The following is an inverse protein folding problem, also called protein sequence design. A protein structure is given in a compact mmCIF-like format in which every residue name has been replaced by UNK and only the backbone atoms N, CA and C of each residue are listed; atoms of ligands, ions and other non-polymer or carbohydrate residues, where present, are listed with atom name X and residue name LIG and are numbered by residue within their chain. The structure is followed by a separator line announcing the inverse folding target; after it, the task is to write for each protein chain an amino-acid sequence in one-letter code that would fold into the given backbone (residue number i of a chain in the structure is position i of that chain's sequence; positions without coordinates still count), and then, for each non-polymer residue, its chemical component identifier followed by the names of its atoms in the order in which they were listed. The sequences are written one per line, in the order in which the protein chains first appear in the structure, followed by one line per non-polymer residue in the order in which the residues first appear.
data_IF_433272308585
#
_entry.id   IF_433272308585
#
_cell.length_a   1.000
_cell.length_b   1.000
_cell.length_c   1.000
_cell.angle_alpha   90.00
_cell.angle_beta   90.00
_cell.angle_gamma   90.00
#
_symmetry.space_group_name_H-M   'P 1'
#
loop_
_entity.id
_entity.type
_entity.pdbx_description
1 polymer ?
#
# COMPACT_ATOMS: atom_id res chain seq x y z
N UNK A 1 -26.27 -23.08 -38.17
CA UNK A 1 -26.23 -22.80 -39.43
C UNK A 1 -28.15 -22.65 -40.51
N UNK A 2 -28.93 -23.11 -39.52
CA UNK A 2 -30.12 -23.59 -40.44
C UNK A 2 -30.53 -22.26 -39.98
N UNK A 3 -30.57 -21.17 -38.57
CA UNK A 3 -30.88 -20.20 -38.43
C UNK A 3 -30.49 -19.05 -39.50
N UNK A 4 -29.14 -18.99 -40.10
CA UNK A 4 -28.74 -18.00 -41.10
C UNK A 4 -29.57 -18.50 -42.30
N UNK A 5 -30.06 -19.58 -42.83
CA UNK A 5 -30.49 -20.31 -43.70
C UNK A 5 -31.86 -19.67 -43.99
N UNK A 6 -32.41 -19.57 -42.78
CA UNK A 6 -34.09 -19.19 -42.51
C UNK A 6 -33.63 -17.56 -42.48
N UNK A 7 -32.98 -17.09 -42.44
CA UNK A 7 -32.37 -15.52 -42.34
C UNK A 7 -32.56 -14.89 -43.80
N UNK A 8 -31.95 -15.68 -44.54
CA UNK A 8 -31.31 -15.70 -45.89
C UNK A 8 -32.72 -15.48 -46.64
N UNK A 9 -33.20 -17.00 -46.68
CA UNK A 9 -34.57 -17.15 -47.24
C UNK A 9 -36.07 -15.78 -46.50
N UNK A 10 -35.96 -15.79 -45.42
CA UNK A 10 -36.36 -14.27 -45.12
C UNK A 10 -36.23 -13.43 -45.47
N UNK A 11 -35.50 -12.94 -45.92
CA UNK A 11 -35.06 -11.54 -46.28
C UNK A 11 -34.14 -10.67 -44.93
N UNK A 12 -34.48 -11.20 -44.26
CA UNK A 12 -34.64 -10.47 -42.62
C UNK A 12 -32.77 -10.19 -42.99
N UNK A 13 -32.20 -8.94 -42.30
CA UNK A 13 -30.81 -8.73 -42.36
C UNK A 13 -30.27 -8.98 -40.70
N UNK A 14 -31.01 -9.47 -40.00
CA UNK A 14 -30.39 -9.37 -39.24
C UNK A 14 -31.13 -11.03 -38.11
N UNK A 15 -30.09 -11.48 -37.41
CA UNK A 15 -30.95 -12.80 -36.28
C UNK A 15 -30.02 -12.90 -35.62
N UNK A 16 -30.70 -13.33 -34.36
CA UNK A 16 -30.05 -13.99 -32.76
C UNK A 16 -29.85 -15.15 -32.90
N UNK A 17 -28.56 -15.45 -32.19
CA UNK A 17 -28.50 -17.24 -32.01
C UNK A 17 -28.13 -17.06 -30.58
N UNK A 18 -28.59 -18.24 -30.44
CA UNK A 18 -28.30 -18.78 -28.68
C UNK A 18 -27.28 -19.44 -28.43
N UNK A 19 -25.79 -19.40 -28.18
CA UNK A 19 -24.54 -20.09 -27.85
C UNK A 19 -25.13 -21.78 -26.81
N UNK A 20 -24.55 -22.39 -27.26
CA UNK A 20 -23.88 -23.78 -26.31
C UNK A 20 -23.27 -23.18 -25.33
N UNK A 21 -23.03 -22.04 -24.45
CA UNK A 21 -23.12 -21.69 -23.23
C UNK A 21 -24.43 -20.61 -22.42
N UNK A 22 -25.12 -20.71 -23.57
CA UNK A 22 -26.28 -19.76 -23.03
C UNK A 22 -26.61 -18.34 -23.15
N UNK A 23 -25.49 -17.55 -23.90
CA UNK A 23 -25.52 -16.49 -24.03
C UNK A 23 -25.70 -16.31 -26.11
N UNK A 24 -26.67 -14.99 -25.82
CA UNK A 24 -27.08 -14.47 -26.93
C UNK A 24 -26.49 -13.46 -27.85
N UNK A 25 -26.01 -14.02 -29.20
CA UNK A 25 -25.39 -13.23 -30.50
C UNK A 25 -26.31 -12.73 -30.94
N UNK A 26 -25.74 -11.64 -31.97
CA UNK A 26 -26.68 -10.67 -32.63
C UNK A 26 -25.99 -11.11 -33.95
N UNK A 27 -26.45 -11.64 -35.06
CA UNK A 27 -25.11 -11.28 -36.20
C UNK A 27 -26.72 -10.31 -37.39
N UNK A 28 -25.77 -9.75 -37.96
CA UNK A 28 -26.09 -8.84 -39.54
C UNK A 28 -25.71 -9.71 -40.43
N UNK A 29 -26.33 -9.71 -41.21
CA UNK A 29 -25.91 -10.51 -42.41
C UNK A 29 -26.63 -9.30 -43.90
N UNK A 30 -25.68 -9.56 -44.58
CA UNK A 30 -25.64 -8.33 -45.95
C UNK A 30 -24.95 -9.37 -46.96
N UNK A 31 -25.86 -8.78 -48.40
CA UNK A 31 -25.67 -10.07 -49.76
C UNK A 31 -24.63 -8.49 -50.21
N UNK A 32 -23.71 -8.77 -50.79
CA UNK A 32 -22.62 -8.37 -52.12
C UNK A 32 -22.55 -8.30 -52.70
N UNK A 33 -23.57 -7.98 -53.90
CA UNK A 33 -23.44 -8.23 -55.08
C UNK A 33 -22.22 -8.42 -56.08
N UNK A 34 -21.58 -7.73 -56.06
CA UNK A 34 -20.24 -7.79 -56.69
C UNK A 34 -19.58 -8.82 -56.48
N UNK A 35 -19.73 -9.70 -54.97
CA UNK A 35 -18.47 -10.79 -54.78
C UNK A 35 -19.37 -12.02 -55.07
N UNK A 36 -20.73 -11.66 -54.82
CA UNK A 36 -21.92 -12.54 -54.64
C UNK A 36 -21.84 -13.82 -53.76
N UNK A 37 -21.52 -13.06 -52.50
CA UNK A 37 -21.01 -13.62 -51.28
C UNK A 37 -22.26 -12.97 -50.15
N UNK A 38 -22.27 -13.72 -49.26
CA UNK A 38 -23.44 -13.24 -47.89
C UNK A 38 -21.62 -13.18 -46.73
N UNK A 39 -21.93 -11.77 -46.23
CA UNK A 39 -21.23 -11.41 -45.18
C UNK A 39 -21.99 -11.19 -44.07
N UNK A 40 -21.29 -12.38 -42.97
CA UNK A 40 -21.92 -12.32 -41.52
C UNK A 40 -21.31 -11.77 -40.74
N UNK A 41 -21.65 -10.74 -39.91
CA UNK A 41 -21.40 -9.70 -39.28
C UNK A 41 -21.95 -10.19 -37.91
N UNK A 42 -21.15 -10.07 -36.42
CA UNK A 42 -21.22 -10.56 -35.08
C UNK A 42 -20.69 -9.02 -34.79
N UNK A 43 -22.51 -8.63 -34.24
CA UNK A 43 -22.58 -7.37 -33.07
C UNK A 43 -21.99 -7.80 -32.18
N UNK A 44 -21.23 -7.27 -31.66
CA UNK A 44 -20.35 -7.45 -30.05
C UNK A 44 -20.39 -5.90 -29.58
N UNK A 45 -20.84 -5.88 -28.26
CA UNK A 45 -20.80 -4.60 -27.39
C UNK A 45 -19.47 -4.91 -26.69
N UNK A 46 -18.64 -3.75 -27.14
CA UNK A 46 -17.00 -3.20 -27.10
C UNK A 46 -16.90 -2.60 -26.01
N UNK A 47 -16.54 -2.37 -24.67
CA UNK A 47 -16.14 -0.92 -24.02
C UNK A 47 -15.49 -0.43 -24.54
N UNK A 48 -15.23 0.74 -25.43
CA UNK A 48 -14.44 1.64 -26.09
C UNK A 48 -14.26 2.81 -24.79
N UNK A 49 -12.37 2.05 -24.36
CA UNK A 49 -12.15 2.93 -23.27
C UNK A 49 -11.60 4.77 -23.76
N UNK A 50 -11.66 5.33 -23.72
CA UNK A 50 -10.82 6.17 -24.07
C UNK A 50 -9.68 6.75 -23.51
N UNK A 51 -8.73 6.26 -24.22
CA UNK A 51 -7.34 6.24 -23.61
C UNK A 51 -7.32 7.74 -23.92
N UNK A 52 -6.42 8.44 -22.93
CA UNK A 52 -5.85 9.49 -23.07
C UNK A 52 -6.60 10.61 -23.10
N UNK A 53 -7.47 10.73 -22.53
CA UNK A 53 -8.58 12.25 -22.84
C UNK A 53 -7.94 13.16 -22.24
N UNK A 54 -8.53 14.23 -22.58
CA UNK A 54 -8.19 15.36 -22.28
C UNK A 54 -8.73 15.78 -21.24
N UNK A 55 -8.45 16.50 -19.97
CA UNK A 55 -8.63 16.95 -18.75
C UNK A 55 -10.64 17.58 -19.44
N UNK A 56 -11.80 16.90 -18.87
CA UNK A 56 -12.99 17.53 -19.16
C UNK A 56 -14.32 17.81 -17.54
N UNK A 57 -15.35 17.57 -18.09
CA UNK A 57 -16.17 17.93 -16.85
C UNK A 57 -16.75 16.45 -15.78
N UNK A 58 -16.51 15.26 -17.23
CA UNK A 58 -16.01 13.96 -16.38
C UNK A 58 -14.96 13.35 -15.99
N UNK A 59 -14.01 13.95 -16.52
CA UNK A 59 -12.64 13.49 -16.23
C UNK A 59 -11.40 14.83 -16.17
N UNK A 60 -11.62 15.28 -14.61
CA UNK A 60 -11.18 16.31 -14.02
C UNK A 60 -9.71 16.34 -14.88
N UNK A 61 -8.68 15.29 -14.62
CA UNK A 61 -7.28 15.45 -14.91
C UNK A 61 -7.14 14.13 -15.98
N UNK A 62 -8.67 14.32 -16.81
CA UNK A 62 -8.42 13.27 -18.33
C UNK A 62 -7.75 11.46 -17.43
N UNK A 63 -8.18 10.78 -18.77
CA UNK A 63 -7.77 9.16 -18.33
C UNK A 63 -6.31 9.04 -18.76
N UNK A 64 -5.92 8.27 -18.06
CA UNK A 64 -5.06 7.34 -18.28
C UNK A 64 -4.60 6.28 -19.79
N UNK A 65 -3.41 5.80 -19.85
CA UNK A 65 -3.68 4.69 -21.14
C UNK A 65 -4.87 3.46 -20.87
N UNK A 66 -5.14 3.34 -19.89
CA UNK A 66 -6.05 2.58 -19.92
C UNK A 66 -7.55 3.28 -19.56
N UNK A 67 -7.80 4.46 -20.23
CA UNK A 67 -9.04 4.66 -19.75
C UNK A 67 -9.71 5.09 -18.59
N UNK A 68 -8.56 5.17 -17.40
CA UNK A 68 -9.11 5.39 -15.91
C UNK A 68 -8.93 6.24 -16.14
N UNK A 69 -9.86 6.87 -15.22
CA UNK A 69 -10.03 8.68 -14.57
C UNK A 69 -9.07 8.77 -14.08
N UNK A 70 -7.87 9.45 -14.10
CA UNK A 70 -6.80 9.85 -13.35
C UNK A 70 -7.01 10.85 -11.99
N UNK A 71 -7.87 11.09 -11.84
CA UNK A 71 -8.19 12.00 -10.76
C UNK A 71 -8.97 11.12 -9.16
N UNK A 72 -9.92 10.28 -10.05
CA UNK A 72 -10.29 8.69 -9.06
C UNK A 72 -8.93 8.77 -8.79
N UNK A 73 -8.50 7.76 -9.34
CA UNK A 73 -7.07 7.11 -9.77
C UNK A 73 -5.98 7.19 -8.48
N UNK A 74 -5.94 8.39 -8.43
CA UNK A 74 -5.06 9.49 -7.60
C UNK A 74 -5.75 9.52 -6.15
N UNK A 75 -6.96 9.78 -6.08
CA UNK A 75 -7.49 9.76 -4.74
C UNK A 75 -7.71 8.66 -3.85
N UNK A 76 -8.06 7.49 -4.75
CA UNK A 76 -7.24 5.86 -4.33
C UNK A 76 -6.47 5.85 -4.08
N UNK A 77 -5.38 6.14 -4.92
CA UNK A 77 -3.89 5.51 -4.57
C UNK A 77 -3.40 6.16 -3.23
N UNK A 78 -3.91 7.49 -3.26
CA UNK A 78 -3.28 8.52 -1.86
C UNK A 78 -3.95 7.65 -0.60
N UNK A 79 -4.76 7.55 -0.97
CA UNK A 79 -5.75 6.91 0.53
C UNK A 79 -5.08 5.36 1.03
N UNK A 80 -4.83 4.74 -0.09
CA UNK A 80 -3.49 3.50 0.19
C UNK A 80 -2.27 3.50 0.79
N UNK A 81 -2.02 4.82 0.01
CA UNK A 81 -0.38 5.51 0.89
C UNK A 81 -0.46 5.98 1.87
N UNK A 82 -1.78 6.58 2.05
CA UNK A 82 -1.92 7.14 3.65
C UNK A 82 -2.04 5.86 4.56
N UNK A 83 -2.82 4.69 4.46
CA UNK A 83 -2.82 3.74 5.52
C UNK A 83 -1.90 2.94 5.61
N UNK A 84 -0.96 2.50 4.64
CA UNK A 84 0.35 2.02 4.48
C UNK A 84 1.66 2.96 5.23
N UNK A 85 1.47 4.18 5.20
CA UNK A 85 2.34 5.30 6.06
C UNK A 85 1.80 5.56 7.57
N UNK A 86 0.72 5.28 7.76
CA UNK A 86 0.51 5.21 9.04
C UNK A 86 0.41 3.90 10.39
N UNK A 87 -0.05 2.67 9.57
CA UNK A 87 0.31 1.16 9.61
C UNK A 87 1.93 1.20 10.10
N UNK A 88 2.78 1.37 9.09
CA UNK A 88 3.90 1.67 9.47
C UNK A 88 4.74 2.30 10.72
N UNK A 89 4.51 3.69 10.57
CA UNK A 89 4.42 4.38 11.50
C UNK A 89 4.31 3.98 12.74
N UNK A 90 2.68 3.78 13.13
CA UNK A 90 2.27 2.78 14.81
C UNK A 90 3.02 1.57 14.80
N UNK A 91 3.61 0.74 13.92
CA UNK A 91 4.48 -0.30 14.33
C UNK A 91 6.53 0.12 14.71
N UNK A 92 6.60 1.02 13.81
CA UNK A 92 7.64 1.15 14.14
C UNK A 92 7.88 2.11 15.62
N UNK A 93 6.54 2.96 15.51
CA UNK A 93 6.62 3.69 16.83
C UNK A 93 6.54 2.78 18.54
N UNK A 94 5.61 2.23 18.08
CA UNK A 94 5.20 0.88 19.33
C UNK A 94 6.62 0.64 19.58
N UNK A 95 7.31 -0.15 18.89
CA UNK A 95 8.51 -0.75 18.80
C UNK A 95 9.38 0.30 19.48
N UNK A 96 9.58 1.16 18.36
CA UNK A 96 10.42 2.19 19.07
C UNK A 96 10.36 2.97 20.79
N UNK A 97 9.13 2.51 21.10
CA UNK A 97 8.70 3.35 22.53
C UNK A 97 8.81 2.31 23.11
N UNK A 98 8.83 1.10 23.22
CA UNK A 98 9.09 -0.12 24.16
C UNK A 98 10.57 -0.24 23.95
N UNK A 99 11.22 -0.59 22.91
CA UNK A 99 12.74 -0.63 23.35
C UNK A 99 13.54 0.42 23.56
N UNK A 100 13.22 1.87 23.21
CA UNK A 100 13.45 2.90 23.21
C UNK A 100 13.65 3.68 24.83
N UNK A 101 12.44 2.86 25.25
CA UNK A 101 11.98 3.61 26.82
C UNK A 101 12.62 2.24 27.20
N UNK A 102 12.66 1.08 27.49
CA UNK A 102 13.85 0.14 28.06
C UNK A 102 14.90 0.71 28.68
N UNK A 103 15.65 0.89 26.90
CA UNK A 103 17.02 1.20 27.11
C UNK A 103 17.45 2.51 27.76
N UNK A 104 16.52 3.62 27.90
CA UNK A 104 16.13 4.94 28.19
C UNK A 104 16.57 4.76 29.74
N UNK A 105 15.29 3.90 30.24
CA UNK A 105 15.02 3.99 31.52
C UNK A 105 15.94 2.86 32.34
N UNK A 106 16.40 1.71 31.81
CA UNK A 106 17.87 0.73 32.59
C UNK A 106 18.98 1.16 32.49
N UNK A 107 19.18 1.85 31.38
CA UNK A 107 20.30 1.88 31.44
C UNK A 107 21.24 0.88 31.01
N UNK A 108 22.56 0.66 31.40
CA UNK A 108 23.74 -0.43 31.46
C UNK A 108 23.85 -1.16 30.97
N UNK A 109 23.68 -2.66 31.06
CA UNK A 109 23.62 -3.60 29.92
C UNK A 109 22.20 -3.39 29.41
N UNK A 110 21.49 -3.46 29.84
CA UNK A 110 19.81 -3.45 28.73
C UNK A 110 19.87 -2.36 27.84
N UNK A 111 20.33 -1.21 28.33
CA UNK A 111 20.60 -0.03 27.04
C UNK A 111 21.81 -0.73 26.15
N UNK A 112 22.88 -1.18 26.62
CA UNK A 112 24.37 -1.64 25.82
C UNK A 112 23.73 -2.84 24.74
N UNK A 113 22.72 -4.03 25.47
CA UNK A 113 22.19 -4.73 24.26
C UNK A 113 21.21 -4.30 23.70
N UNK A 114 20.03 -3.36 23.68
CA UNK A 114 19.19 -2.85 23.08
C UNK A 114 19.84 -2.13 22.20
N UNK A 115 21.02 -1.40 22.14
CA UNK A 115 21.89 -0.51 21.06
C UNK A 115 22.55 -1.31 20.13
N UNK A 116 23.06 -2.28 20.39
CA UNK A 116 24.32 -3.28 19.95
C UNK A 116 22.59 -4.06 18.26
N UNK A 117 21.63 -4.41 19.30
CA UNK A 117 20.37 -4.64 18.40
C UNK A 117 20.34 -3.67 17.02
N UNK A 118 20.63 -2.54 17.59
CA UNK A 118 19.69 -0.90 16.93
C UNK A 118 20.83 -0.81 15.56
N UNK A 119 22.33 -1.14 16.15
CA UNK A 119 23.59 -1.17 15.67
C UNK A 119 23.29 -1.64 14.54
N UNK A 120 23.05 -3.14 14.80
CA UNK A 120 23.56 -4.29 13.49
C UNK A 120 22.31 -4.01 12.62
N UNK A 121 21.15 -3.91 12.55
CA UNK A 121 19.74 -2.87 11.72
C UNK A 121 20.50 -2.06 11.37
N UNK A 122 21.20 -1.33 11.51
CA UNK A 122 21.58 0.14 10.91
C UNK A 122 23.22 -0.18 9.74
N UNK A 123 23.62 -1.61 10.14
CA UNK A 123 24.72 -2.32 9.63
C UNK A 123 24.01 -2.80 8.21
N UNK A 124 22.66 -3.19 8.24
CA UNK A 124 21.79 -3.72 7.02
C UNK A 124 20.91 -2.57 6.31
N UNK A 125 21.70 -2.66 4.90
CA UNK A 125 21.01 -2.06 4.00
C UNK A 125 19.44 -2.10 3.84
N UNK A 126 18.59 -1.67 4.28
CA UNK A 126 17.13 -1.48 4.22
C UNK A 126 16.69 -1.84 3.09
N UNK A 127 16.81 -1.01 1.82
CA UNK A 127 16.44 -0.94 0.47
C UNK A 127 16.71 -2.75 -0.78
N UNK A 128 17.98 -3.60 -0.54
CA UNK A 128 18.19 -4.47 -1.14
C UNK A 128 17.48 -5.55 -0.34
N UNK A 129 17.48 -5.49 0.85
CA UNK A 129 16.49 -6.32 2.05
C UNK A 129 14.94 -6.55 0.74
N UNK A 130 14.58 -4.94 1.04
CA UNK A 130 12.53 -5.42 0.51
C UNK A 130 12.87 -5.73 -0.98
N UNK A 131 13.55 -5.21 -1.10
CA UNK A 131 13.76 -5.92 -3.10
C UNK A 131 13.63 -7.04 -2.81
N UNK A 132 14.84 -8.06 -2.39
CA UNK A 132 14.60 -9.17 -2.26
C UNK A 132 13.53 -9.65 -2.00
N UNK A 133 13.24 -9.49 -0.35
CA UNK A 133 11.51 -9.97 -0.09
C UNK A 133 10.43 -9.68 -0.96
N UNK A 134 10.61 -8.24 -1.32
CA UNK A 134 9.25 -8.11 -2.88
C UNK A 134 9.40 -9.54 -4.34
N UNK A 135 10.68 -9.47 -4.40
CA UNK A 135 10.71 -10.66 -5.56
C UNK A 135 10.45 -11.80 -4.99
N UNK A 136 10.94 -12.25 -3.78
CA UNK A 136 10.56 -13.32 -3.50
C UNK A 136 9.20 -13.75 -3.45
N UNK A 137 8.03 -12.60 -2.72
CA UNK A 137 6.53 -12.90 -2.92
C UNK A 137 6.43 -12.73 -4.27
N UNK A 138 6.71 -12.16 -5.23
CA UNK A 138 6.62 -12.07 -6.88
C UNK A 138 6.71 -13.90 -7.06
N UNK A 139 7.62 -14.35 -6.89
CA UNK A 139 8.10 -16.25 -6.97
C UNK A 139 6.93 -16.85 -6.38
N UNK A 140 6.57 -16.50 -5.36
CA UNK A 140 5.52 -17.46 -4.56
C UNK A 140 3.90 -17.08 -5.06
N UNK A 141 3.59 -16.42 -5.64
CA UNK A 141 2.26 -16.07 -6.53
C UNK A 141 1.74 -15.62 -5.25
N UNK A 142 2.19 -14.49 -4.10
CA UNK A 142 1.28 -14.06 -2.73
C UNK A 142 0.06 -13.21 -3.55
N UNK A 143 -1.05 -12.89 -3.17
CA UNK A 143 -1.92 -12.17 -2.96
C UNK A 143 -1.59 -10.74 -2.82
N UNK A 144 -2.08 -10.01 -3.95
CA UNK A 144 -1.63 -8.35 -3.93
C UNK A 144 -2.16 -7.96 -2.26
N UNK A 145 -3.17 -8.18 -1.90
CA UNK A 145 -3.57 -7.91 -0.11
C UNK A 145 -3.21 -8.07 1.10
N UNK A 146 -2.29 -9.25 0.80
CA UNK A 146 -1.40 -10.28 1.93
C UNK A 146 -0.02 -9.66 1.02
N UNK A 147 0.54 -9.26 0.16
CA UNK A 147 1.48 -8.57 0.19
C UNK A 147 1.46 -7.14 0.40
N UNK A 148 0.70 -6.16 0.31
CA UNK A 148 0.53 -5.12 1.43
C UNK A 148 0.52 -4.91 2.63
N UNK A 149 0.14 -6.45 2.95
CA UNK A 149 0.11 -6.66 4.66
C UNK A 149 1.87 -6.59 5.36
N UNK A 150 2.48 -7.78 4.43
CA UNK A 150 3.96 -8.49 4.67
C UNK A 150 4.60 -6.60 4.15
N UNK A 151 4.43 -6.23 3.29
CA UNK A 151 5.21 -4.97 3.00
C UNK A 151 5.24 -3.75 4.49
N UNK A 152 3.76 -3.66 4.74
CA UNK A 152 3.45 -2.37 5.82
C UNK A 152 4.33 -3.20 7.29
N UNK A 153 4.54 -4.61 8.04
CA UNK A 153 5.30 -5.15 8.43
C UNK A 153 6.40 -5.35 8.28
N UNK A 154 7.21 -5.09 7.58
CA UNK A 154 8.75 -5.59 6.79
C UNK A 154 9.19 -4.26 6.88
N UNK A 155 8.44 -3.10 6.59
CA UNK A 155 8.52 -1.26 6.67
C UNK A 155 8.49 -0.80 8.24
N UNK A 156 7.35 -1.29 8.98
CA UNK A 156 7.36 -0.91 10.12
C UNK A 156 8.97 -1.73 11.01
N UNK A 157 8.41 -2.68 11.08
CA UNK A 157 9.59 -3.42 12.09
C UNK A 157 11.39 -3.11 11.36
N UNK A 158 11.33 -2.60 9.93
CA UNK A 158 12.96 -1.92 9.63
C UNK A 158 12.98 -0.63 10.27
N UNK A 159 12.04 0.33 10.74
CA UNK A 159 12.13 1.61 11.25
C UNK A 159 11.91 1.87 12.60
N UNK A 160 11.64 0.56 13.56
CA UNK A 160 11.70 1.04 14.64
C UNK A 160 13.26 1.67 15.20
N UNK A 161 14.77 0.95 14.83
CA UNK A 161 15.51 1.32 15.04
C UNK A 161 15.98 2.98 15.38
N UNK A 162 15.28 3.67 14.19
CA UNK A 162 14.99 5.17 14.26
C UNK A 162 14.21 5.86 15.35
N UNK A 163 13.26 4.94 15.77
CA UNK A 163 12.15 5.97 16.75
C UNK A 163 13.31 5.32 18.23
N UNK A 164 13.47 4.03 18.24
CA UNK A 164 14.08 3.71 20.02
C UNK A 164 15.56 4.85 20.48
N UNK A 165 16.43 4.90 18.80
CA UNK A 165 16.64 5.98 19.76
C UNK A 165 16.67 7.07 20.25
N UNK A 166 15.88 7.65 19.38
CA UNK A 166 14.74 8.64 19.53
C UNK A 166 14.43 8.82 21.07
N UNK A 167 13.52 7.78 21.49
CA UNK A 167 13.10 7.34 22.86
C UNK A 167 13.72 7.51 23.81
N UNK A 168 14.70 6.64 23.33
CA UNK A 168 15.91 6.50 24.25
C UNK A 168 16.70 7.77 24.72
N UNK A 169 17.19 8.81 23.80
CA UNK A 169 17.73 10.10 24.00
C UNK A 169 16.63 10.96 24.98
N UNK A 170 14.99 10.80 24.59
CA UNK A 170 14.33 12.19 25.29
C UNK A 170 14.45 10.95 26.95
N UNK A 171 14.78 9.78 27.28
CA UNK A 171 13.85 9.06 28.26
C UNK A 171 15.39 9.26 29.14
N UNK A 172 15.88 9.45 28.67
CA UNK A 172 18.15 9.33 29.57
C UNK A 172 17.83 11.25 29.97
N UNK A 173 17.15 12.06 29.18
CA UNK A 173 17.01 13.41 29.51
C UNK A 173 16.02 13.60 30.57
N UNK A 174 14.94 12.98 30.43
CA UNK A 174 13.97 12.97 31.48
C UNK A 174 13.91 12.25 32.71
N UNK A 175 14.34 11.37 32.60
CA UNK A 175 14.79 10.83 34.18
C UNK A 175 15.79 11.06 34.86
N UNK A 176 16.75 12.27 34.11
CA UNK A 176 17.41 13.08 35.36
C UNK A 176 16.59 14.41 36.06
N UNK A 177 15.53 14.65 35.34
CA UNK A 177 14.58 15.69 36.11
C UNK A 177 13.99 15.43 37.34
N UNK A 178 13.69 16.36 38.59
CA UNK A 178 13.64 16.75 39.24
C UNK A 178 12.02 16.00 39.87
N UNK A 179 10.92 16.07 38.85
CA UNK A 179 10.03 15.00 39.12
C UNK A 179 10.05 13.87 39.20
N UNK A 180 11.48 13.31 38.40
CA UNK A 180 11.87 11.78 38.08
C UNK A 180 11.95 11.69 39.51
N UNK A 181 13.04 11.93 40.28
CA UNK A 181 13.64 12.10 41.61
C UNK A 181 12.36 12.04 42.60
N UNK A 182 11.42 13.12 42.24
CA UNK A 182 10.23 13.01 43.55
C UNK A 182 9.19 11.24 43.56
N UNK A 183 9.26 11.03 42.23
CA UNK A 183 8.41 10.43 41.47
C UNK A 183 9.14 8.60 42.39
N UNK A 184 10.45 8.72 42.22
CA UNK A 184 10.70 7.79 43.14
C UNK A 184 10.72 7.31 44.51
N UNK A 185 10.83 8.92 45.41
CA UNK A 185 11.32 9.39 47.34
C UNK A 185 9.49 8.97 47.32
N UNK A 186 8.35 9.32 46.64
CA UNK A 186 7.29 8.78 46.51
C UNK A 186 7.18 7.29 46.51
N UNK A 187 7.88 6.13 46.08
CA UNK A 187 8.01 4.65 45.82
C UNK A 187 7.27 4.23 45.23
N UNK A 188 6.54 5.43 43.69
CA UNK A 188 6.20 4.67 42.57
C UNK A 188 6.38 3.73 42.22
N UNK A 189 6.05 2.30 41.37
CA UNK A 189 6.66 1.82 40.74
C UNK A 189 7.11 1.96 39.21
N UNK A 190 8.40 1.34 39.08
CA UNK A 190 8.71 1.40 37.67
C UNK A 190 8.12 1.54 36.43
N UNK A 191 6.72 1.01 36.41
CA UNK A 191 5.98 0.96 35.40
C UNK A 191 4.81 1.72 35.13
N UNK A 192 4.80 2.67 37.16
CA UNK A 192 4.12 3.61 36.72
C UNK A 192 4.92 4.63 36.13
N UNK A 193 6.38 5.33 36.82
CA UNK A 193 6.96 6.34 36.50
C UNK A 193 6.90 6.04 34.37
N UNK A 194 7.16 5.09 34.01
CA UNK A 194 7.83 4.65 32.68
C UNK A 194 6.21 5.25 32.24
N UNK A 195 5.27 4.63 32.32
CA UNK A 195 4.00 4.72 31.33
C UNK A 195 3.14 5.71 31.74
N UNK A 196 2.75 6.65 33.14
CA UNK A 196 2.34 7.56 33.34
C UNK A 196 3.23 8.89 33.31
N UNK A 197 4.17 8.87 33.67
CA UNK A 197 5.27 10.16 33.84
C UNK A 197 6.05 9.86 32.59
N UNK A 198 6.53 9.35 32.37
CA UNK A 198 8.35 9.18 30.83
C UNK A 198 7.40 9.25 29.97
N UNK A 199 6.79 8.21 29.31
CA UNK A 199 5.88 8.30 28.04
C UNK A 199 4.82 9.54 27.37
N UNK A 200 4.27 10.29 28.48
CA UNK A 200 3.55 10.85 27.74
C UNK A 200 4.18 12.51 27.80
N UNK A 201 5.50 12.50 28.26
CA UNK A 201 6.04 13.61 27.87
C UNK A 201 7.10 13.55 27.05
N UNK A 202 7.01 12.40 26.03
CA UNK A 202 7.88 12.18 25.08
C UNK A 202 6.65 12.19 23.94
N UNK A 203 5.67 11.37 23.82
CA UNK A 203 4.79 12.00 23.04
C UNK A 203 4.62 12.86 22.45
N UNK A 204 4.82 14.38 22.62
CA UNK A 204 4.70 15.48 21.65
C UNK A 204 6.20 15.22 20.48
N UNK A 205 7.36 15.14 20.82
CA UNK A 205 8.44 14.40 20.01
C UNK A 205 8.07 13.47 19.42
N UNK A 206 7.15 12.41 19.64
CA UNK A 206 6.78 11.27 18.87
C UNK A 206 6.26 11.53 17.69
N UNK A 207 5.02 12.75 18.08
CA UNK A 207 4.01 12.92 17.01
C UNK A 207 4.71 13.73 15.76
N UNK A 208 5.59 14.52 16.00
CA UNK A 208 6.56 15.40 15.27
C UNK A 208 7.00 14.32 14.54
N UNK A 209 7.92 13.32 15.08
CA UNK A 209 8.84 12.69 14.53
C UNK A 209 7.95 11.78 13.40
N UNK A 210 6.53 10.90 13.88
CA UNK A 210 5.87 10.02 12.95
C UNK A 210 5.20 10.84 12.05
N UNK A 211 4.94 12.00 12.15
CA UNK A 211 4.68 12.94 10.97
C UNK A 211 5.59 13.48 9.74
N UNK A 212 6.98 13.63 9.88
CA UNK A 212 7.84 13.74 9.53
C UNK A 212 8.16 12.05 8.88
N UNK A 213 7.91 11.34 9.37
CA UNK A 213 8.11 9.79 8.70
C UNK A 213 7.48 9.30 7.53
N UNK A 214 5.94 9.44 7.89
CA UNK A 214 4.97 9.35 7.11
C UNK A 214 5.39 9.97 5.57
N UNK A 215 5.98 11.14 5.07
CA UNK A 215 6.66 11.41 4.20
C UNK A 215 7.26 10.51 3.39
N UNK A 216 8.15 9.86 4.67
CA UNK A 216 9.73 9.30 3.76
C UNK A 216 9.05 7.86 3.88
N UNK A 217 8.15 7.29 4.33
CA UNK A 217 7.52 5.95 4.17
C UNK A 217 6.95 6.06 2.59
N UNK A 218 6.24 6.98 2.94
CA UNK A 218 4.96 7.00 1.16
C UNK A 218 6.10 7.12 0.46
N UNK A 219 7.12 7.65 0.54
CA UNK A 219 8.04 8.11 -0.70
C UNK A 219 8.09 6.53 -0.66
N UNK A 220 9.41 6.13 0.13
CA UNK A 220 9.66 4.22 0.18
C UNK A 220 8.92 3.26 -0.65
N UNK A 221 7.69 3.30 -0.18
CA UNK A 221 6.24 2.78 -0.71
C UNK A 221 6.38 3.18 -2.35
N UNK A 222 6.02 4.57 -2.64
CA UNK A 222 6.26 4.65 -4.22
C UNK A 222 7.72 4.43 -4.93
N UNK A 223 8.93 4.51 -4.12
CA UNK A 223 10.06 3.60 -5.38
C UNK A 223 9.65 1.98 -5.33
N UNK A 224 9.26 1.18 -4.40
CA UNK A 224 9.26 0.02 -4.45
C UNK A 224 7.84 -0.06 -5.37
N UNK A 225 6.56 0.78 -5.37
CA UNK A 225 5.50 0.45 -6.66
C UNK A 225 6.30 0.64 -8.24
N UNK A 226 7.26 1.87 -8.20
CA UNK A 226 7.75 1.83 -9.21
C UNK A 226 8.89 0.74 -9.75
N UNK A 227 9.38 0.30 -8.84
CA UNK A 227 9.39 -0.74 -9.03
C UNK A 227 9.39 -2.27 -9.43
N UNK A 228 7.79 -1.94 -9.34
CA UNK A 228 7.15 -3.27 -9.89
C UNK A 228 7.08 -4.26 -8.03
N UNK A 229 7.45 -3.60 -7.11
CA UNK A 229 7.43 -4.49 -5.86
C UNK A 229 6.53 -4.31 -4.96
N UNK A 230 6.01 -2.94 -5.30
CA UNK A 230 5.06 -1.97 -4.47
C UNK A 230 3.37 -3.29 -4.65
N UNK A 231 2.53 -2.36 -4.07
CA UNK A 231 1.32 -2.73 -3.85
C UNK A 231 0.28 -3.16 -5.58
N UNK A 232 0.70 -4.20 -6.21
CA UNK A 232 -0.29 -4.74 -6.84
C UNK A 232 -1.54 -4.34 -7.12
N UNK A 233 -2.04 -3.42 -7.89
CA UNK A 233 -3.48 -3.35 -8.44
C UNK A 233 -4.49 -4.10 -9.19
N UNK A 234 -5.49 -4.98 -8.57
CA UNK A 234 -6.51 -5.86 -9.41
C UNK A 234 -6.45 -5.44 -10.41
#
# INVERSE_FOLDING_TARGET
KDQLIECIQSGSEDFVYTGADGETYDYKVSYNPDTKGWTVLQSKETYVFDTYASPSREHWLGTDRNGMDMMTRLMYGGRVSLVIGFIVEIISTVLGVILGGLSGYFGKWVDMLIMRIVDVFYCIPSMPIIIILGAAMDNTGVDPQIRMIYLMLILGFLGWPGMARLVRGQILSLREQEFMTATEACGISVSRRIFRHLVPNVIPQLIVSCTMGLGGTIITEATLSFLGLGVKFP
#
